data_IF_078100618323
#
_entry.id   IF_078100618323
#
_cell.length_a   1.000
_cell.length_b   1.000
_cell.length_c   1.000
_cell.angle_alpha   90.00
_cell.angle_beta   90.00
_cell.angle_gamma   90.00
#
_symmetry.space_group_name_H-M   'P 1'
#
loop_
_entity.id
_entity.type
_entity.pdbx_description
1 polymer ?
#
# COMPACT_ATOMS: atom_id res chain seq x y z
N UNK A 1 42.77 -17.68 -9.37
CA UNK A 1 42.16 -17.38 -9.93
C UNK A 1 40.76 -16.27 -9.31
N UNK A 2 40.67 -15.32 -10.13
CA UNK A 2 38.77 -14.25 -9.61
C UNK A 2 38.12 -15.19 -9.81
N UNK A 3 37.66 -16.00 -10.29
CA UNK A 3 36.55 -16.77 -10.30
C UNK A 3 36.50 -17.75 -9.30
N UNK A 4 37.44 -18.44 -8.44
CA UNK A 4 37.89 -18.84 -7.59
C UNK A 4 37.21 -18.45 -5.89
N UNK A 5 37.37 -17.09 -6.05
CA UNK A 5 36.77 -16.03 -4.88
C UNK A 5 35.56 -15.99 -5.24
N UNK A 6 34.85 -15.53 -6.18
CA UNK A 6 33.79 -15.29 -6.95
C UNK A 6 32.71 -16.71 -6.46
N UNK A 7 33.47 -17.92 -6.89
CA UNK A 7 32.54 -19.12 -6.19
C UNK A 7 32.81 -19.28 -5.06
N UNK A 8 33.45 -18.57 -4.04
CA UNK A 8 33.47 -19.01 -2.55
C UNK A 8 32.59 -18.52 -1.86
N UNK A 9 31.99 -17.20 -2.27
CA UNK A 9 30.68 -16.67 -1.69
C UNK A 9 29.85 -18.18 -1.29
N UNK A 10 30.08 -18.68 -0.43
CA UNK A 10 29.69 -19.65 0.11
C UNK A 10 28.17 -19.51 -0.17
N UNK A 11 27.08 -20.59 -0.53
CA UNK A 11 25.53 -20.34 -0.48
C UNK A 11 25.45 -20.36 1.18
N UNK A 12 25.88 -19.78 2.36
CA UNK A 12 25.22 -19.47 3.31
C UNK A 12 23.65 -19.18 3.00
N UNK A 13 22.98 -20.27 2.94
CA UNK A 13 21.58 -20.17 2.89
C UNK A 13 21.23 -19.11 4.01
N UNK A 14 20.76 -18.00 3.41
CA UNK A 14 20.00 -16.43 4.18
C UNK A 14 19.30 -17.06 5.05
N UNK A 15 19.48 -16.79 6.80
CA UNK A 15 18.58 -17.99 7.49
C UNK A 15 17.22 -17.23 6.98
N UNK A 16 16.03 -17.88 7.06
CA UNK A 16 14.40 -17.80 6.28
C UNK A 16 14.18 -16.30 7.17
N UNK A 17 14.07 -14.99 6.48
CA UNK A 17 13.62 -13.98 6.74
C UNK A 17 12.54 -14.36 7.68
N UNK A 18 12.35 -14.32 9.28
CA UNK A 18 10.84 -14.48 9.73
C UNK A 18 10.51 -13.14 10.06
N UNK A 19 8.98 -12.42 8.73
CA UNK A 19 8.73 -11.36 8.68
C UNK A 19 7.38 -11.69 10.03
N UNK A 20 7.90 -10.62 11.32
CA UNK A 20 7.04 -11.42 12.61
C UNK A 20 5.61 -10.77 11.61
N UNK A 21 5.46 -10.29 10.98
CA UNK A 21 4.27 -9.53 10.47
C UNK A 21 3.97 -10.31 9.05
N UNK A 22 3.99 -10.83 9.05
CA UNK A 22 3.88 -11.54 7.26
C UNK A 22 1.78 -11.64 7.63
N UNK A 23 1.42 -12.05 8.53
CA UNK A 23 -0.26 -12.10 8.85
C UNK A 23 -0.91 -10.57 8.22
N UNK A 24 0.06 -9.56 8.20
CA UNK A 24 -0.66 -8.59 8.27
C UNK A 24 -0.20 -8.30 6.70
N UNK A 25 0.27 -8.93 5.56
CA UNK A 25 0.46 -9.03 4.55
C UNK A 25 -0.51 -9.90 3.90
N UNK A 26 -2.08 -8.94 2.89
CA UNK A 26 -2.55 -10.25 2.72
C UNK A 26 -2.07 -10.77 1.26
N UNK A 27 -2.32 -11.94 1.20
CA UNK A 27 -2.04 -13.12 0.71
C UNK A 27 -2.47 -12.58 -1.16
N UNK A 28 -2.64 -11.70 -1.44
CA UNK A 28 -3.79 -11.12 -2.33
C UNK A 28 -3.86 -9.79 -2.50
N UNK A 29 -3.65 -9.15 -4.24
CA UNK A 29 -3.33 -7.81 -4.31
C UNK A 29 -5.23 -7.60 -4.80
N UNK A 30 -5.87 -8.10 -4.01
CA UNK A 30 -7.51 -7.57 -3.87
C UNK A 30 -8.00 -6.19 -3.67
N UNK A 31 -7.23 -6.01 -2.22
CA UNK A 31 -7.27 -4.77 -1.61
C UNK A 31 -7.06 -3.35 -2.63
N UNK A 32 -5.99 -3.88 -3.23
CA UNK A 32 -5.10 -3.16 -4.18
C UNK A 32 -5.94 -2.61 -5.33
N UNK A 33 -6.52 -4.02 -5.86
CA UNK A 33 -7.75 -3.94 -6.95
C UNK A 33 -8.45 -2.77 -7.16
N UNK A 34 -9.30 -3.13 -5.60
CA UNK A 34 -10.20 -3.03 -4.95
C UNK A 34 -10.42 -1.12 -4.81
N UNK A 35 -8.94 -0.49 -4.32
CA UNK A 35 -8.87 0.90 -4.61
C UNK A 35 -8.51 1.39 -5.80
N UNK A 36 -7.70 0.20 -6.74
CA UNK A 36 -7.90 1.27 -8.24
C UNK A 36 -9.05 1.45 -8.66
N UNK A 37 -10.10 0.45 -8.73
CA UNK A 37 -11.36 0.49 -9.24
C UNK A 37 -12.12 1.78 -8.80
N UNK A 38 -11.78 1.73 -7.51
CA UNK A 38 -12.99 3.12 -6.69
C UNK A 38 -12.29 4.54 -6.80
N UNK A 39 -10.92 4.51 -7.57
CA UNK A 39 -9.93 5.90 -7.76
C UNK A 39 -10.97 5.97 -9.15
N UNK A 40 -10.65 4.71 -10.02
CA UNK A 40 -11.10 5.09 -11.43
C UNK A 40 -12.52 5.70 -11.84
N UNK A 41 -13.19 5.47 -10.45
CA UNK A 41 -15.19 5.60 -10.03
C UNK A 41 -14.76 7.32 -9.51
N UNK A 42 -14.10 7.43 -9.06
CA UNK A 42 -13.65 8.86 -8.60
C UNK A 42 -13.69 9.51 -9.42
N UNK A 43 -11.97 9.02 -9.94
CA UNK A 43 -11.80 10.38 -11.22
C UNK A 43 -12.71 10.41 -12.42
N UNK A 44 -13.52 9.31 -12.55
CA UNK A 44 -14.63 9.43 -13.95
C UNK A 44 -15.64 10.49 -13.28
N UNK A 45 -15.99 10.49 -12.22
CA UNK A 45 -17.12 11.40 -12.09
C UNK A 45 -16.68 13.12 -12.06
N UNK A 46 -15.36 13.29 -11.41
CA UNK A 46 -14.64 15.13 -10.77
C UNK A 46 -14.24 15.12 -12.02
N UNK A 47 -14.15 15.09 -13.01
CA UNK A 47 -12.98 15.14 -14.05
C UNK A 47 -12.37 16.27 -14.75
N UNK A 48 -12.73 17.83 -13.80
CA UNK A 48 -12.03 18.71 -13.94
C UNK A 48 -11.91 19.77 -13.17
N UNK A 49 -11.53 19.36 -12.08
CA UNK A 49 -10.94 20.37 -10.41
C UNK A 49 -10.36 19.57 -9.98
N UNK A 50 -9.96 18.25 -9.50
CA UNK A 50 -9.41 17.49 -8.40
C UNK A 50 -7.82 17.21 -8.74
N UNK A 51 -7.08 17.75 -7.86
CA UNK A 51 -5.64 18.00 -7.74
C UNK A 51 -5.26 16.41 -7.35
N UNK A 52 -4.05 15.21 -7.80
CA UNK A 52 -3.50 14.57 -7.11
C UNK A 52 -3.29 14.51 -5.72
N UNK A 53 -3.41 15.15 -5.14
CA UNK A 53 -3.34 15.35 -3.47
C UNK A 53 -4.72 15.15 -2.62
N UNK A 54 -5.55 15.78 -3.52
CA UNK A 54 -7.35 16.10 -3.30
C UNK A 54 -7.52 14.57 -3.67
N UNK A 55 -7.22 13.89 -4.91
CA UNK A 55 -7.88 12.16 -4.76
C UNK A 55 -7.32 11.58 -3.64
N UNK A 56 -5.53 11.61 -3.43
CA UNK A 56 -5.05 10.55 -2.21
C UNK A 56 -5.64 11.16 -1.29
N UNK A 57 -5.56 12.25 -0.72
CA UNK A 57 -7.07 12.58 0.66
C UNK A 57 -8.06 11.81 0.30
N UNK A 58 -8.65 12.29 -0.50
CA UNK A 58 -10.22 11.41 -0.68
C UNK A 58 -10.51 10.16 -0.50
N UNK A 59 -9.35 9.13 -1.33
CA UNK A 59 -9.17 7.84 -1.23
C UNK A 59 -8.55 7.52 -0.01
N UNK A 60 -7.49 8.19 0.46
CA UNK A 60 -7.10 7.34 1.65
C UNK A 60 -8.69 7.73 2.63
N UNK A 61 -9.22 8.27 3.18
CA UNK A 61 -10.24 8.80 4.16
C UNK A 61 -11.38 7.29 3.26
N UNK A 62 -11.79 7.29 2.41
CA UNK A 62 -12.94 6.17 1.74
C UNK A 62 -12.68 4.82 2.14
N UNK A 63 -10.92 4.80 2.07
CA UNK A 63 -10.37 2.86 2.51
C UNK A 63 -10.90 2.79 3.80
N UNK A 64 -10.60 3.75 4.76
CA UNK A 64 -10.08 3.76 6.05
C UNK A 64 -11.63 4.14 6.96
N UNK A 65 -12.57 4.31 6.33
CA UNK A 65 -14.14 4.68 6.80
C UNK A 65 -14.67 3.86 8.12
N UNK A 66 -14.10 2.80 8.26
CA UNK A 66 -13.72 1.97 9.61
C UNK A 66 -13.22 2.84 10.91
N UNK A 67 -12.21 3.65 10.10
CA UNK A 67 -11.25 3.99 11.43
C UNK A 67 -11.66 4.94 12.07
N UNK A 68 -12.27 6.23 11.23
CA UNK A 68 -12.77 7.56 11.52
C UNK A 68 -14.06 7.68 11.33
N UNK A 69 -14.62 8.46 12.17
CA UNK A 69 -15.87 9.13 11.63
C UNK A 69 -16.03 10.66 11.88
N UNK A 70 -17.47 11.24 11.51
CA UNK A 70 -17.45 12.75 11.60
C UNK A 70 -16.80 13.58 12.87
N UNK A 71 -17.01 12.57 13.75
CA UNK A 71 -16.69 13.61 15.12
C UNK A 71 -15.04 13.62 15.27
N UNK A 72 -14.25 12.44 14.99
CA UNK A 72 -13.04 12.29 14.56
C UNK A 72 -12.17 13.09 14.08
N UNK A 73 -13.01 13.53 12.49
CA UNK A 73 -12.26 14.70 11.84
C UNK A 73 -12.55 16.04 12.22
N UNK A 74 -13.60 16.20 13.14
CA UNK A 74 -13.81 17.41 13.48
C UNK A 74 -12.89 17.75 14.40
N UNK A 75 -12.70 17.65 15.26
CA UNK A 75 -11.52 16.98 16.55
C UNK A 75 -10.02 17.56 15.88
N UNK A 76 -9.73 17.38 14.25
CA UNK A 76 -8.71 17.58 14.15
C UNK A 76 -8.61 18.57 12.83
N UNK A 77 -9.44 19.64 12.88
CA UNK A 77 -9.56 20.75 12.17
C UNK A 77 -9.55 21.69 13.19
#
# INVERSE_FOLDING_TARGET
GFAVRALKRRKVAAAPATYELLNAIPPTSNMVERLFSIARAVLRHERHRLSPTMLEMILFLKINSSYWDVATVEQCL
#
